data_IF_625535427113
#
_entry.id   IF_625535427113
#
_cell.length_a   1.000
_cell.length_b   1.000
_cell.length_c   1.000
_cell.angle_alpha   90.00
_cell.angle_beta   90.00
_cell.angle_gamma   90.00
#
_symmetry.space_group_name_H-M   'P 1'
#
loop_
_entity.id
_entity.type
_entity.pdbx_description
1 polymer ?
#
# COMPACT_ATOMS: atom_id res chain seq x y z
N UNK A 1 -25.15 7.17 52.46
CA UNK A 1 -26.47 7.17 52.56
C UNK A 1 -27.28 6.83 51.40
N UNK A 2 -28.08 6.18 51.78
CA UNK A 2 -29.77 5.95 50.92
C UNK A 2 -29.18 5.99 48.99
N UNK A 3 -29.52 4.99 48.12
CA UNK A 3 -30.40 4.09 48.12
C UNK A 3 -31.33 4.74 46.92
N UNK A 4 -31.62 3.46 46.03
CA UNK A 4 -32.39 3.36 45.24
C UNK A 4 -33.70 3.77 44.03
N UNK A 5 -34.13 3.50 43.35
CA UNK A 5 -34.78 2.67 43.36
C UNK A 5 -34.93 1.95 41.72
N UNK A 6 -34.88 1.10 40.75
CA UNK A 6 -35.36 0.19 39.78
C UNK A 6 -37.28 0.96 39.24
N UNK A 7 -37.93 0.50 38.09
CA UNK A 7 -38.28 -0.12 37.58
C UNK A 7 -38.60 -0.57 36.44
N UNK A 8 -38.54 -1.45 35.57
CA UNK A 8 -38.74 -2.24 34.55
C UNK A 8 -40.01 -2.12 34.28
N UNK A 9 -40.65 -2.46 33.02
CA UNK A 9 -41.86 -2.54 32.91
C UNK A 9 -41.56 -3.69 31.27
N UNK A 10 -41.95 -4.41 31.19
CA UNK A 10 -42.06 -5.74 29.66
C UNK A 10 -43.62 -5.44 29.12
N UNK A 11 -43.30 -6.18 28.03
CA UNK A 11 -45.03 -6.82 27.15
C UNK A 11 -45.56 -5.75 26.01
N UNK A 12 -46.23 -5.89 25.40
CA UNK A 12 -46.35 -7.53 24.82
C UNK A 12 -47.11 -7.76 23.38
N UNK A 13 -46.43 -8.87 22.72
CA UNK A 13 -47.04 -9.28 21.33
C UNK A 13 -48.26 -8.95 20.54
N UNK A 14 -48.05 -9.00 18.96
CA UNK A 14 -49.59 -9.59 18.73
C UNK A 14 -48.74 -10.18 16.93
N UNK A 15 -49.23 -11.31 17.10
CA UNK A 15 -49.27 -12.70 15.79
C UNK A 15 -50.25 -12.43 15.28
N UNK A 16 -50.10 -12.24 13.75
CA UNK A 16 -50.66 -12.70 12.63
C UNK A 16 -50.81 -13.64 11.27
N UNK A 17 -50.89 -15.25 11.58
CA UNK A 17 -50.38 -15.64 10.88
C UNK A 17 -52.18 -15.78 9.74
N UNK A 18 -51.84 -15.81 8.24
CA UNK A 18 -53.02 -16.63 7.40
C UNK A 18 -52.15 -17.31 6.34
N UNK A 19 -52.45 -18.50 6.44
CA UNK A 19 -52.05 -19.91 5.56
C UNK A 19 -53.23 -19.66 4.17
N UNK A 20 -52.52 -20.61 3.43
CA UNK A 20 -53.06 -21.53 2.25
C UNK A 20 -52.79 -21.32 1.38
N UNK A 21 -52.90 -22.07 0.11
CA UNK A 21 -52.52 -23.80 0.16
C UNK A 21 -52.30 -24.39 -1.35
N UNK A 22 -51.85 -25.21 -1.76
CA UNK A 22 -52.07 -26.03 -2.56
C UNK A 22 -51.34 -26.50 -3.68
N UNK A 23 -50.82 -27.78 -3.35
CA UNK A 23 -50.35 -28.95 -3.81
C UNK A 23 -50.38 -28.95 -5.37
N UNK A 24 -49.06 -29.61 -6.41
CA UNK A 24 -49.09 -30.59 -6.80
C UNK A 24 -47.86 -30.95 -7.69
N UNK A 25 -46.22 -31.80 -7.54
CA UNK A 25 -45.92 -32.87 -8.41
C UNK A 25 -45.04 -32.45 -9.56
N UNK A 26 -43.85 -33.21 -9.25
CA UNK A 26 -43.02 -33.94 -9.70
C UNK A 26 -42.65 -33.56 -10.87
N UNK A 27 -41.47 -33.56 -10.84
CA UNK A 27 -40.66 -33.85 -12.48
C UNK A 27 -38.83 -33.24 -11.98
N UNK A 28 -38.13 -34.59 -11.48
CA UNK A 28 -36.64 -34.80 -11.98
C UNK A 28 -36.34 -34.75 -13.24
N UNK A 29 -35.46 -33.74 -13.52
CA UNK A 29 -34.36 -33.71 -14.35
C UNK A 29 -33.25 -32.67 -13.75
N UNK A 30 -31.67 -33.84 -13.73
CA UNK A 30 -30.80 -33.29 -13.63
C UNK A 30 -30.61 -32.28 -14.98
N UNK A 31 -29.68 -31.21 -14.45
CA UNK A 31 -29.27 -29.97 -15.02
C UNK A 31 -27.68 -29.59 -14.07
N UNK A 32 -26.99 -30.00 -14.65
CA UNK A 32 -25.17 -29.45 -14.46
C UNK A 32 -25.46 -27.43 -14.09
N UNK A 33 -24.95 -27.25 -12.91
CA UNK A 33 -24.79 -26.00 -12.69
C UNK A 33 -23.68 -25.93 -13.04
N UNK A 34 -23.24 -24.87 -14.47
CA UNK A 34 -22.16 -24.09 -14.56
C UNK A 34 -22.31 -22.60 -14.26
N UNK A 35 -21.56 -22.24 -12.64
CA UNK A 35 -21.09 -21.36 -11.89
C UNK A 35 -20.45 -20.18 -12.51
N UNK A 36 -21.56 -19.24 -12.88
CA UNK A 36 -21.10 -18.04 -13.45
C UNK A 36 -20.75 -17.63 -12.91
N UNK A 37 -19.43 -16.93 -12.38
CA UNK A 37 -19.68 -15.33 -11.32
C UNK A 37 -20.00 -14.47 -12.17
N UNK A 38 -21.63 -14.04 -12.16
CA UNK A 38 -22.13 -12.71 -12.52
C UNK A 38 -21.66 -12.22 -11.43
N UNK A 39 -20.58 -10.82 -12.00
CA UNK A 39 -20.19 -9.76 -11.25
C UNK A 39 -21.52 -9.04 -11.52
N UNK A 40 -21.41 -8.46 -10.21
CA UNK A 40 -22.83 -7.54 -9.69
C UNK A 40 -22.45 -6.35 -10.54
N UNK A 41 -22.79 -5.78 -11.71
CA UNK A 41 -22.73 -4.35 -12.03
C UNK A 41 -23.01 -3.33 -11.10
N UNK A 42 -22.27 -2.80 -10.38
CA UNK A 42 -22.86 -2.03 -9.32
C UNK A 42 -23.82 -1.18 -10.19
N UNK A 43 -25.01 -0.42 -9.46
CA UNK A 43 -25.75 0.79 -10.37
C UNK A 43 -25.27 1.63 -9.86
N UNK A 44 -25.24 2.50 -11.04
CA UNK A 44 -24.50 4.12 -11.06
C UNK A 44 -25.78 4.81 -10.23
N UNK A 45 -24.93 5.66 -8.87
CA UNK A 45 -25.44 6.16 -8.27
C UNK A 45 -25.87 7.76 -8.22
N UNK A 46 -24.89 8.01 -9.05
CA UNK A 46 -24.85 9.43 -9.51
C UNK A 46 -24.57 9.80 -11.14
N UNK A 47 -24.90 11.11 -11.45
CA UNK A 47 -24.70 11.50 -13.11
C UNK A 47 -23.22 11.62 -13.03
N UNK A 48 -22.34 11.33 -13.61
CA UNK A 48 -21.22 11.01 -13.97
C UNK A 48 -20.89 12.18 -14.54
N UNK A 49 -19.48 12.42 -14.32
CA UNK A 49 -19.00 13.77 -14.83
C UNK A 49 -18.33 13.17 -16.23
N UNK A 50 -18.47 14.36 -17.62
CA UNK A 50 -18.56 13.46 -18.76
C UNK A 50 -16.80 13.59 -18.99
N UNK A 51 -16.21 12.52 -19.50
CA UNK A 51 -14.85 12.67 -19.31
C UNK A 51 -14.30 14.11 -19.89
N UNK A 52 -14.93 14.42 -20.95
CA UNK A 52 -13.80 16.16 -21.40
C UNK A 52 -13.80 17.01 -20.45
N UNK A 53 -15.07 16.83 -19.22
CA UNK A 53 -14.93 17.98 -18.12
C UNK A 53 -14.54 17.80 -17.04
N UNK A 54 -13.93 16.40 -16.91
CA UNK A 54 -13.16 15.57 -15.90
C UNK A 54 -11.98 16.47 -15.86
N UNK A 55 -11.46 16.87 -14.14
CA UNK A 55 -10.03 17.63 -13.91
C UNK A 55 -10.00 16.83 -12.83
N UNK A 56 -8.50 16.42 -12.66
CA UNK A 56 -7.89 15.88 -11.55
C UNK A 56 -6.69 16.42 -11.16
N UNK A 57 -6.82 16.45 -10.11
CA UNK A 57 -5.81 17.97 -9.17
C UNK A 57 -4.70 16.66 -8.43
N UNK A 58 -3.84 17.18 -7.74
CA UNK A 58 -3.22 15.88 -6.95
C UNK A 58 -1.95 16.91 -6.22
N UNK A 59 -1.54 16.27 -5.23
CA UNK A 59 -0.56 16.94 -4.21
C UNK A 59 0.33 15.97 -3.67
N UNK A 60 1.70 16.55 -3.81
CA UNK A 60 3.00 15.67 -3.70
C UNK A 60 3.84 16.01 -2.92
N UNK A 61 4.28 15.40 -1.75
CA UNK A 61 5.08 15.70 -0.98
C UNK A 61 6.19 16.34 -1.59
N UNK A 62 7.02 16.01 -2.30
CA UNK A 62 8.36 15.70 -3.02
C UNK A 62 8.31 16.40 -4.48
N UNK A 63 8.83 17.02 -5.10
CA UNK A 63 8.85 17.16 -6.62
C UNK A 63 9.40 16.27 -7.98
N UNK A 64 8.33 15.47 -8.42
CA UNK A 64 8.27 13.86 -9.07
C UNK A 64 9.63 14.10 -10.17
N UNK A 65 9.98 15.75 -10.55
CA UNK A 65 11.19 15.51 -11.27
C UNK A 65 12.69 14.81 -11.16
N UNK A 66 12.51 15.01 -9.57
CA UNK A 66 13.92 14.36 -8.85
C UNK A 66 13.71 12.91 -9.50
N UNK A 67 12.91 12.07 -10.10
CA UNK A 67 12.89 10.44 -10.87
C UNK A 67 13.15 9.42 -10.29
N UNK A 68 13.15 9.94 -9.33
CA UNK A 68 12.81 8.45 -7.88
C UNK A 68 12.25 8.66 -7.05
N UNK A 69 11.71 7.80 -6.56
CA UNK A 69 10.93 7.47 -5.07
C UNK A 69 9.36 8.08 -4.78
N UNK A 70 9.28 8.67 -3.73
CA UNK A 70 7.46 8.03 -3.74
C UNK A 70 6.70 9.33 -4.08
N UNK A 71 7.32 10.73 -4.38
CA UNK A 71 6.44 11.65 -5.06
C UNK A 71 6.13 10.83 -6.65
N UNK A 72 7.80 10.50 -7.39
CA UNK A 72 8.04 10.59 -8.50
C UNK A 72 6.85 8.75 -9.10
N UNK A 73 6.86 8.30 -7.89
CA UNK A 73 6.01 6.57 -8.22
C UNK A 73 4.38 6.96 -8.65
N UNK A 74 4.30 8.12 -7.82
CA UNK A 74 2.72 8.57 -7.52
C UNK A 74 2.72 9.37 -9.04
N UNK A 75 3.43 10.47 -9.39
CA UNK A 75 3.22 11.19 -10.57
C UNK A 75 3.26 10.15 -11.99
N UNK A 76 4.30 8.74 -11.81
CA UNK A 76 4.49 7.55 -13.15
C UNK A 76 2.74 6.99 -12.84
N UNK A 77 2.09 7.05 -11.56
CA UNK A 77 0.55 6.31 -11.84
C UNK A 77 -0.40 7.14 -12.30
N UNK A 78 -0.19 8.85 -12.16
CA UNK A 78 -1.22 9.89 -12.57
C UNK A 78 -1.07 9.52 -13.97
N UNK A 79 0.56 9.86 -14.55
CA UNK A 79 0.37 9.50 -16.56
C UNK A 79 0.09 8.46 -16.49
N UNK A 80 0.49 7.49 -16.29
CA UNK A 80 -0.37 6.02 -16.15
C UNK A 80 -1.89 6.19 -16.60
N UNK A 81 -2.44 6.80 -15.81
CA UNK A 81 -3.97 6.71 -15.65
C UNK A 81 -4.55 7.78 -16.56
N UNK A 82 -3.55 9.04 -16.80
CA UNK A 82 -3.66 9.74 -17.92
C UNK A 82 -3.94 9.30 -19.35
N UNK A 83 -3.10 8.58 -19.58
CA UNK A 83 -2.83 7.30 -20.70
C UNK A 83 -3.81 6.32 -21.16
N UNK A 84 -4.26 6.15 -19.35
CA UNK A 84 -5.48 4.77 -19.63
C UNK A 84 -6.67 5.47 -20.20
N UNK A 85 -7.08 6.36 -19.69
CA UNK A 85 -8.37 6.63 -19.79
C UNK A 85 -8.34 7.77 -21.00
N UNK A 86 -7.25 8.36 -21.53
CA UNK A 86 -6.77 9.34 -22.51
C UNK A 86 -7.37 10.71 -22.34
N UNK A 87 -6.87 11.32 -21.25
CA UNK A 87 -7.02 12.59 -20.71
C UNK A 87 -5.85 13.43 -21.27
N UNK A 88 -5.99 14.52 -21.35
CA UNK A 88 -5.25 15.85 -21.70
C UNK A 88 -4.71 16.46 -20.91
N UNK A 89 -3.15 16.85 -20.68
CA UNK A 89 -2.48 17.71 -19.91
C UNK A 89 -3.10 19.09 -19.45
N UNK A 90 -4.24 19.20 -19.86
CA UNK A 90 -5.06 20.53 -19.31
C UNK A 90 -6.26 20.14 -18.31
N UNK A 91 -6.31 18.83 -18.31
CA UNK A 91 -7.17 18.14 -17.03
C UNK A 91 -6.42 17.72 -15.99
N UNK A 92 -5.09 18.15 -16.02
CA UNK A 92 -4.26 17.49 -15.09
C UNK A 92 -4.26 18.71 -14.18
N UNK A 93 -4.04 19.27 -12.76
CA UNK A 93 -3.22 19.97 -12.17
C UNK A 93 -2.85 19.57 -10.92
N UNK A 94 -1.05 19.68 -10.52
CA UNK A 94 -0.39 19.26 -9.62
C UNK A 94 0.15 20.36 -8.73
N UNK A 95 0.21 20.47 -7.46
CA UNK A 95 1.25 21.05 -6.09
C UNK A 95 2.08 20.15 -5.60
N UNK A 96 3.04 20.53 -5.83
CA UNK A 96 4.76 19.88 -5.51
C UNK A 96 5.07 20.81 -4.49
N UNK A 97 5.81 20.12 -3.69
CA UNK A 97 6.44 20.51 -2.61
C UNK A 97 5.91 20.66 -1.70
N UNK A 98 4.73 20.14 -0.85
CA UNK A 98 3.96 20.18 -0.51
C UNK A 98 4.00 19.39 1.15
N UNK A 99 4.56 20.31 1.84
CA UNK A 99 4.96 19.39 3.37
C UNK A 99 3.48 18.45 4.14
N UNK A 100 3.82 17.55 4.76
CA UNK A 100 2.50 17.39 5.14
C UNK A 100 2.53 17.34 6.70
N UNK A 101 3.84 18.33 7.38
CA UNK A 101 3.58 18.34 8.20
C UNK A 101 3.00 19.92 8.83
N UNK A 102 2.98 20.74 7.70
CA UNK A 102 2.34 22.43 7.38
C UNK A 102 0.70 22.12 7.05
N UNK A 103 0.04 21.57 8.11
CA UNK A 103 -1.96 21.49 7.51
C UNK A 103 -2.13 23.02 7.08
N UNK A 104 -1.45 24.23 7.03
CA UNK A 104 -1.88 25.49 6.30
C UNK A 104 -1.42 25.19 4.77
N UNK A 105 -0.08 24.97 4.76
CA UNK A 105 0.39 24.47 3.15
C UNK A 105 -0.33 23.64 2.61
N UNK A 106 -0.89 21.96 3.07
CA UNK A 106 -1.91 21.21 2.38
C UNK A 106 -3.36 22.23 2.36
N UNK A 107 -3.77 22.90 3.20
CA UNK A 107 -5.31 23.50 3.15
C UNK A 107 -5.32 24.13 1.91
N UNK A 108 -3.85 24.94 1.84
CA UNK A 108 -3.98 26.21 0.59
C UNK A 108 -3.84 25.43 -0.71
N UNK A 109 -3.08 24.20 -0.84
CA UNK A 109 -2.83 23.26 -2.08
C UNK A 109 -4.10 22.97 -2.79
N UNK A 110 -5.10 22.22 -1.72
CA UNK A 110 -5.95 21.85 -1.37
C UNK A 110 -6.99 22.69 -2.30
N UNK A 111 -7.14 24.31 -1.55
CA UNK A 111 -8.36 25.04 -1.92
C UNK A 111 -7.73 25.72 -3.26
N UNK A 112 -6.76 25.75 -3.61
CA UNK A 112 -6.30 26.05 -4.79
C UNK A 112 -6.41 25.03 -6.04
N UNK A 113 -6.43 24.08 -6.29
CA UNK A 113 -7.24 22.94 -6.74
C UNK A 113 -8.63 22.27 -6.70
N UNK A 114 -9.56 22.99 -5.59
CA UNK A 114 -10.72 23.17 -5.91
C UNK A 114 -11.22 24.70 -6.63
N UNK A 115 -10.95 25.79 -6.37
CA UNK A 115 -10.51 26.74 -7.33
C UNK A 115 -10.17 26.76 -9.09
N UNK A 116 -9.56 25.47 -9.35
CA UNK A 116 -8.87 25.17 -10.50
C UNK A 116 -9.77 24.77 -11.38
N UNK A 117 -11.18 23.96 -10.04
CA UNK A 117 -12.25 23.04 -10.88
C UNK A 117 -11.37 22.06 -10.93
N UNK A 118 -10.57 21.07 -10.21
CA UNK A 118 -10.63 19.80 -9.74
C UNK A 118 -12.23 18.92 -9.17
N UNK A 119 -12.73 18.16 -10.20
CA UNK A 119 -13.65 16.98 -9.50
C UNK A 119 -13.09 15.67 -8.65
N UNK A 120 -11.87 15.55 -8.94
CA UNK A 120 -11.03 14.60 -7.76
C UNK A 120 -9.76 14.57 -7.65
N UNK A 121 -9.45 15.32 -6.13
CA UNK A 121 -8.06 15.32 -5.93
C UNK A 121 -7.53 14.04 -4.81
N UNK A 122 -6.56 13.46 -5.33
CA UNK A 122 -5.51 12.59 -4.82
C UNK A 122 -4.24 13.53 -4.04
N UNK A 123 -4.44 13.59 -2.73
CA UNK A 123 -3.71 13.81 -1.74
C UNK A 123 -2.58 12.66 -1.54
N UNK A 124 -1.25 12.89 -1.66
CA UNK A 124 -0.73 11.51 -1.72
C UNK A 124 -0.14 10.89 -0.13
N UNK A 125 0.16 11.80 0.72
CA UNK A 125 0.95 11.79 1.70
C UNK A 125 0.20 11.66 3.42
N UNK A 126 0.47 10.74 4.24
CA UNK A 126 0.02 10.55 5.47
C UNK A 126 -0.80 11.59 5.92
N UNK A 127 0.38 12.87 6.32
CA UNK A 127 -0.10 13.97 7.24
C UNK A 127 -1.37 14.97 6.28
N UNK A 128 -1.51 14.28 5.03
CA UNK A 128 -2.36 15.48 4.55
C UNK A 128 -3.92 15.05 5.24
N UNK A 129 -4.19 13.93 5.59
CA UNK A 129 -5.17 12.92 6.18
C UNK A 129 -6.53 14.05 6.77
N UNK A 130 -6.37 14.37 7.82
CA UNK A 130 -7.16 15.41 8.76
C UNK A 130 -7.54 16.63 7.79
N UNK A 131 -6.54 17.02 6.72
CA UNK A 131 -7.09 18.16 6.11
C UNK A 131 -7.77 17.87 4.97
N UNK A 132 -7.50 17.06 4.59
CA UNK A 132 -8.70 16.07 3.01
C UNK A 132 -10.19 15.97 4.30
N UNK A 133 -10.25 15.88 5.19
CA UNK A 133 -11.64 15.06 5.69
C UNK A 133 -12.15 16.27 5.82
N UNK A 134 -11.65 17.57 6.50
CA UNK A 134 -12.42 18.84 6.87
C UNK A 134 -11.98 19.60 4.92
N UNK A 135 -11.57 19.62 4.47
CA UNK A 135 -11.91 19.61 3.10
C UNK A 135 -13.22 19.22 2.11
N UNK A 136 -12.94 17.54 2.38
CA UNK A 136 -14.45 16.94 1.65
C UNK A 136 -15.78 17.11 2.68
N UNK A 137 -15.40 17.44 3.94
CA UNK A 137 -17.22 18.25 4.43
C UNK A 137 -17.52 19.37 3.97
N UNK A 138 -16.31 20.46 3.84
CA UNK A 138 -16.52 21.85 3.11
C UNK A 138 -17.41 21.65 1.58
N UNK A 139 -16.32 20.67 0.86
CA UNK A 139 -17.00 20.61 -0.79
C UNK A 139 -17.61 19.27 -1.03
N UNK A 140 -18.44 18.89 -0.71
CA UNK A 140 -19.60 17.74 -0.73
C UNK A 140 -19.03 17.11 -2.60
N UNK A 141 -19.39 18.48 -3.17
CA UNK A 141 -19.17 17.72 -4.35
C UNK A 141 -18.10 17.49 -5.31
N UNK A 142 -17.09 17.33 -4.44
CA UNK A 142 -15.07 16.99 -4.72
C UNK A 142 -14.72 16.25 -4.42
N UNK A 143 -14.42 14.79 -4.84
CA UNK A 143 -13.92 14.04 -4.68
C UNK A 143 -12.50 13.83 -3.93
N UNK A 144 -12.18 13.90 -2.53
CA UNK A 144 -11.02 13.60 -2.01
C UNK A 144 -10.15 12.06 -1.56
N UNK A 145 -9.12 11.48 -2.79
CA UNK A 145 -8.90 10.60 -2.53
C UNK A 145 -7.12 10.62 -1.41
N UNK A 146 -7.16 10.33 -0.25
CA UNK A 146 -6.21 10.30 0.77
C UNK A 146 -4.84 9.06 0.28
N UNK A 147 -3.73 9.03 -0.13
CA UNK A 147 -2.91 8.00 0.04
C UNK A 147 -2.59 7.66 2.09
N UNK A 148 -1.94 6.25 1.87
CA UNK A 148 -1.85 5.67 3.32
C UNK A 148 -2.55 6.02 4.50
N UNK A 149 -3.14 6.63 4.06
CA UNK A 149 -4.17 7.28 5.42
C UNK A 149 -5.88 5.82 5.87
N UNK A 150 -6.36 6.03 6.75
CA UNK A 150 -7.17 5.23 7.32
C UNK A 150 -8.71 5.86 7.60
N UNK A 151 -8.81 6.87 6.54
CA UNK A 151 -9.78 7.57 7.47
C UNK A 151 -10.84 7.84 5.89
N UNK A 152 -12.12 7.92 6.24
CA UNK A 152 -13.23 7.29 5.08
C UNK A 152 -14.40 8.46 5.33
N UNK A 153 -15.27 8.70 4.71
CA UNK A 153 -17.02 9.83 4.72
C UNK A 153 -17.83 8.69 4.24
N UNK A 154 -17.08 7.74 3.27
CA UNK A 154 -18.65 7.05 2.76
C UNK A 154 -19.18 7.80 1.70
N UNK A 155 -18.78 8.86 1.29
CA UNK A 155 -19.28 9.82 0.02
C UNK A 155 -18.45 10.39 -0.44
N UNK A 156 -17.59 11.28 -0.21
CA UNK A 156 -16.63 12.09 -1.07
C UNK A 156 -14.98 11.96 -0.69
N UNK A 157 -15.17 11.20 0.92
CA UNK A 157 -12.90 10.80 1.45
C UNK A 157 -13.67 9.33 0.98
N UNK A 158 -12.27 9.06 0.70
CA UNK A 158 -11.42 7.48 1.09
C UNK A 158 -10.11 7.74 1.39
N UNK A 159 -9.39 6.70 1.53
CA UNK A 159 -8.18 6.27 1.31
C UNK A 159 -7.75 5.69 0.29
N UNK A 160 -6.83 5.31 -0.01
CA UNK A 160 -6.68 3.98 -0.90
C UNK A 160 -4.85 3.59 -0.31
N UNK A 161 -4.42 2.54 -0.44
CA UNK A 161 -3.03 1.89 0.04
C UNK A 161 -3.20 0.73 -0.52
N UNK A 162 -1.88 -0.11 0.48
CA UNK A 162 -1.88 -1.85 -0.64
C UNK A 162 -0.83 -2.74 0.34
N UNK A 163 -0.77 -4.24 -0.33
CA UNK A 163 -0.32 -5.08 0.73
C UNK A 163 1.34 -4.73 0.04
N UNK A 164 1.88 -4.01 0.57
CA UNK A 164 3.19 -3.69 -0.13
C UNK A 164 4.51 -4.67 0.41
N UNK A 165 4.08 -5.36 1.25
CA UNK A 165 4.42 -6.62 2.44
C UNK A 165 4.73 -8.36 1.49
N UNK A 166 3.92 -7.86 0.52
CA UNK A 166 4.11 -8.89 -0.31
C UNK A 166 5.48 -8.87 -1.11
N UNK A 167 5.37 -8.00 -2.05
CA UNK A 167 6.64 -7.30 -2.26
C UNK A 167 8.00 -7.53 -1.66
N UNK A 168 7.72 -6.84 -0.67
CA UNK A 168 8.82 -7.09 0.55
C UNK A 168 8.95 -8.34 0.81
N UNK A 169 8.57 -9.34 1.15
CA UNK A 169 8.82 -10.41 1.18
C UNK A 169 9.65 -11.48 0.08
N UNK A 170 9.15 -11.09 -1.28
CA UNK A 170 9.52 -11.57 -2.00
C UNK A 170 11.21 -10.87 -2.38
N UNK A 171 11.21 -9.75 -1.95
CA UNK A 171 12.49 -8.86 -2.47
C UNK A 171 13.36 -9.26 -1.51
N UNK A 172 13.03 -10.08 -0.16
CA UNK A 172 13.81 -10.53 1.08
C UNK A 172 14.26 -12.03 0.56
N UNK A 173 13.94 -13.00 -0.20
CA UNK A 173 13.83 -14.12 -1.39
C UNK A 173 15.15 -13.55 -2.05
N UNK A 174 15.31 -12.54 -2.71
CA UNK A 174 16.16 -11.96 -3.17
C UNK A 174 17.59 -11.66 -2.66
N UNK A 175 17.48 -11.53 -1.45
CA UNK A 175 18.37 -10.69 -0.35
C UNK A 175 18.66 -11.93 0.50
N UNK A 176 17.75 -12.82 0.71
CA UNK A 176 18.46 -14.16 1.77
C UNK A 176 19.64 -14.67 0.62
N UNK A 177 18.92 -14.72 -0.56
CA UNK A 177 19.85 -16.11 -1.73
C UNK A 177 21.40 -16.17 -1.86
N UNK A 178 21.66 -13.73 -1.95
CA UNK A 178 22.41 -13.13 -2.37
C UNK A 178 23.65 -13.12 -1.59
N UNK A 179 22.96 -12.70 -0.05
CA UNK A 179 23.98 -13.07 1.34
C UNK A 179 24.60 -13.66 0.87
N UNK A 180 26.51 -13.22 1.25
CA UNK A 180 27.60 -14.12 1.38
C UNK A 180 28.14 -13.99 3.13
N UNK A 181 27.21 -12.98 3.99
CA UNK A 181 28.07 -12.74 5.07
C UNK A 181 27.18 -13.27 6.37
N UNK A 182 25.49 -13.54 5.80
CA UNK A 182 24.29 -14.03 6.60
C UNK A 182 24.09 -12.38 7.24
N UNK A 183 23.83 -11.03 6.87
CA UNK A 183 24.23 -10.47 7.45
C UNK A 183 23.51 -9.20 6.54
N UNK A 184 22.09 -8.95 6.57
CA UNK A 184 21.43 -8.33 5.73
C UNK A 184 21.10 -6.59 6.11
N UNK A 185 21.42 -5.67 6.06
CA UNK A 185 21.15 -4.15 6.73
C UNK A 185 19.65 -3.50 6.03
N UNK A 186 18.94 -3.25 6.53
CA UNK A 186 18.10 -2.41 6.72
C UNK A 186 17.53 -0.87 7.00
N UNK A 187 17.43 0.18 5.68
CA UNK A 187 17.57 1.40 6.14
C UNK A 187 15.86 1.38 6.29
N UNK A 188 15.60 2.21 7.42
CA UNK A 188 13.74 2.47 7.61
C UNK A 188 14.13 3.94 8.10
N UNK A 189 12.86 4.25 7.64
CA UNK A 189 12.27 5.66 7.65
C UNK A 189 12.03 5.77 8.74
N UNK A 190 11.15 4.68 9.59
CA UNK A 190 10.88 5.03 11.07
C UNK A 190 10.64 3.63 11.78
N UNK A 191 10.70 3.70 13.42
CA UNK A 191 10.49 2.74 13.82
C UNK A 191 9.74 1.51 14.33
N UNK A 192 9.65 0.71 15.43
CA UNK A 192 8.24 0.33 15.85
C UNK A 192 7.11 1.23 15.82
N UNK A 193 7.14 1.79 16.04
CA UNK A 193 5.92 3.08 16.50
C UNK A 193 5.37 3.31 14.91
N UNK A 194 5.59 2.64 14.02
CA UNK A 194 4.90 2.79 12.55
C UNK A 194 4.92 1.54 12.14
N UNK A 195 3.40 1.05 11.85
CA UNK A 195 3.21 -0.36 11.67
C UNK A 195 3.43 -0.81 10.37
N UNK A 196 3.65 -0.01 9.34
CA UNK A 196 3.36 0.46 7.76
C UNK A 196 5.04 -0.43 7.57
N UNK A 197 6.35 -0.13 8.53
CA UNK A 197 7.49 0.26 7.75
C UNK A 197 7.60 -1.12 8.91
N UNK A 198 7.41 -1.21 10.61
CA UNK A 198 7.73 -2.48 10.99
C UNK A 198 7.01 -3.96 10.45
N UNK A 199 5.87 -3.99 9.60
CA UNK A 199 5.26 -4.91 8.93
C UNK A 199 6.00 -4.88 7.44
N UNK A 200 6.58 -4.04 7.13
CA UNK A 200 7.51 -4.59 5.75
C UNK A 200 8.40 -4.85 6.13
N UNK A 201 9.21 -4.24 7.18
CA UNK A 201 10.54 -5.33 7.73
C UNK A 201 10.81 -6.38 7.83
N UNK A 202 9.20 -7.30 8.86
CA UNK A 202 9.14 -8.48 8.85
C UNK A 202 9.26 -9.35 7.33
N UNK A 203 8.26 -8.98 7.10
CA UNK A 203 8.06 -9.54 5.96
C UNK A 203 9.27 -9.91 4.87
N UNK A 204 9.95 -8.73 4.68
CA UNK A 204 11.01 -8.91 3.61
C UNK A 204 11.96 -9.96 4.86
N UNK A 205 12.44 -9.79 6.23
CA UNK A 205 12.99 -10.25 6.97
C UNK A 205 12.10 -12.03 6.89
N UNK A 206 10.84 -12.33 6.95
CA UNK A 206 10.63 -13.50 6.95
C UNK A 206 10.75 -14.32 5.64
N UNK A 207 11.29 -13.65 4.61
CA UNK A 207 11.27 -14.02 2.92
C UNK A 207 12.90 -13.97 2.58
N UNK A 208 13.63 -13.46 3.53
CA UNK A 208 15.39 -13.57 3.70
C UNK A 208 15.27 -15.52 4.35
N UNK A 209 14.75 -15.50 5.89
CA UNK A 209 14.48 -16.81 6.55
C UNK A 209 13.99 -17.66 5.75
N UNK A 210 13.17 -17.45 5.11
CA UNK A 210 12.66 -18.39 4.10
C UNK A 210 13.35 -19.66 3.41
N UNK A 211 14.47 -18.74 2.86
CA UNK A 211 15.53 -19.19 1.83
C UNK A 211 17.25 -19.69 2.62
N UNK A 212 17.09 -18.35 3.37
CA UNK A 212 18.33 -18.87 4.26
C UNK A 212 18.00 -18.62 6.19
N UNK A 213 17.73 -19.26 6.54
CA UNK A 213 16.94 -19.32 8.10
C UNK A 213 18.75 -18.85 9.17
N UNK A 214 19.81 -18.52 8.38
CA UNK A 214 21.12 -18.31 9.06
C UNK A 214 21.24 -17.03 9.36
N UNK A 215 20.55 -16.07 8.09
CA UNK A 215 20.63 -15.10 8.10
C UNK A 215 19.71 -13.74 8.84
N UNK A 216 20.52 -12.64 9.06
CA UNK A 216 20.14 -11.80 10.37
C UNK A 216 19.80 -10.27 9.93
N UNK A 217 18.53 -9.57 9.70
CA UNK A 217 18.15 -8.27 9.06
C UNK A 217 18.53 -7.53 10.50
N UNK A 218 19.65 -6.19 9.95
CA UNK A 218 19.82 -5.48 11.02
C UNK A 218 18.90 -4.34 10.50
N UNK A 219 18.97 -3.37 11.61
CA UNK A 219 17.53 -2.15 11.23
C UNK A 219 18.36 -0.64 11.80
N UNK A 220 18.60 -0.07 11.08
CA UNK A 220 18.32 1.40 10.92
C UNK A 220 17.87 2.33 10.92
N UNK A 221 17.57 3.44 11.98
CA UNK A 221 15.97 3.82 11.77
C UNK A 221 16.79 5.70 11.29
N UNK A 222 16.15 6.44 10.36
CA UNK A 222 16.20 7.69 10.55
C UNK A 222 15.78 8.42 10.96
N UNK A 223 14.51 7.86 11.67
CA UNK A 223 12.87 8.93 11.77
C UNK A 223 12.63 9.89 10.56
N UNK A 224 12.48 9.99 9.15
CA UNK A 224 12.59 10.45 8.12
C UNK A 224 12.18 9.82 6.72
N UNK A 225 11.01 9.90 6.11
CA UNK A 225 10.58 9.26 5.21
C UNK A 225 11.85 10.18 3.89
N UNK A 226 12.35 10.99 4.05
CA UNK A 226 13.22 11.49 2.82
C UNK A 226 14.20 12.45 3.87
N UNK A 227 15.43 11.97 3.45
CA UNK A 227 16.47 12.22 3.90
C UNK A 227 17.52 11.97 3.25
N UNK A 228 17.84 12.49 2.11
CA UNK A 228 18.95 11.64 1.02
C UNK A 228 20.18 11.23 2.04
N UNK A 229 20.68 12.13 2.78
CA UNK A 229 21.77 12.61 3.63
C UNK A 229 22.21 11.55 4.68
N UNK A 230 21.00 11.12 5.45
CA UNK A 230 20.97 10.71 6.47
C UNK A 230 20.79 9.24 5.98
N UNK A 231 19.87 8.78 4.84
CA UNK A 231 19.58 7.38 4.82
C UNK A 231 20.67 6.84 3.85
N UNK A 232 21.67 7.97 3.36
CA UNK A 232 23.41 7.64 2.53
C UNK A 232 24.25 7.12 3.89
N UNK A 233 23.83 8.04 5.32
CA UNK A 233 25.14 7.60 6.09
C UNK A 233 24.64 6.28 7.10
N UNK A 234 23.24 6.02 7.34
CA UNK A 234 22.58 4.43 7.47
C UNK A 234 23.07 3.46 7.08
N UNK A 235 23.02 3.43 5.70
CA UNK A 235 23.70 1.94 4.45
C UNK A 235 24.81 1.85 4.86
N UNK A 236 26.06 3.32 5.40
CA UNK A 236 26.98 3.31 5.18
C UNK A 236 27.58 2.47 6.70
N UNK A 237 27.03 3.12 7.52
CA UNK A 237 27.01 1.98 8.82
C UNK A 237 26.22 0.82 8.85
N UNK A 238 25.60 0.27 8.08
CA UNK A 238 25.23 -0.77 7.91
C UNK A 238 26.10 -1.29 7.50
N UNK A 239 26.86 -1.23 6.36
CA UNK A 239 27.87 -2.10 5.45
C UNK A 239 28.96 -2.00 6.43
N UNK A 240 29.24 -1.10 6.68
CA UNK A 240 30.92 -1.07 8.08
C UNK A 240 30.43 -1.94 8.93
N UNK A 241 29.21 -2.53 9.49
CA UNK A 241 29.12 -3.42 10.14
C UNK A 241 29.31 -5.16 9.72
N UNK A 242 29.18 -4.79 8.62
CA UNK A 242 29.58 -6.21 7.93
C UNK A 242 28.52 -6.60 6.86
N UNK A 243 27.52 -5.72 6.93
CA UNK A 243 26.29 -6.26 5.69
C UNK A 243 26.44 -6.20 4.20
N UNK A 244 26.02 -7.26 4.07
CA UNK A 244 26.70 -6.89 2.07
C UNK A 244 25.22 -7.39 1.18
N UNK A 245 24.10 -7.16 2.00
CA UNK A 245 22.63 -6.64 0.32
C UNK A 245 22.08 -5.85 1.90
N UNK A 246 21.37 -4.64 1.07
CA UNK A 246 20.72 -3.37 1.79
C UNK A 246 19.25 -3.55 1.57
N UNK A 247 18.07 -3.45 2.23
CA UNK A 247 17.02 -3.36 1.95
C UNK A 247 16.68 -1.77 2.23
N UNK A 248 15.64 -0.94 2.22
CA UNK A 248 15.20 0.22 2.62
C UNK A 248 13.55 0.28 2.37
N UNK A 249 13.05 1.00 3.35
CA UNK A 249 11.65 1.58 3.68
C UNK A 249 12.19 2.92 3.62
N UNK A 250 12.84 4.10 2.92
CA UNK A 250 12.83 4.81 2.94
C UNK A 250 12.92 5.79 1.56
N UNK A 251 12.49 7.06 1.00
CA UNK A 251 11.90 7.53 -0.15
C UNK A 251 12.89 7.74 -1.31
N UNK A 252 14.11 7.78 -0.80
CA UNK A 252 15.36 8.24 -1.82
C UNK A 252 16.23 6.79 -2.18
N UNK A 253 16.85 6.84 -3.14
CA UNK A 253 18.07 6.45 -4.03
C UNK A 253 19.26 6.13 -3.07
N UNK A 254 19.28 7.03 -2.11
CA UNK A 254 20.26 6.72 -1.02
C UNK A 254 21.05 5.69 -0.37
N UNK A 255 20.42 4.57 -0.04
CA UNK A 255 21.04 3.67 0.53
C UNK A 255 21.29 2.90 -0.77
N UNK A 256 20.72 2.16 -1.87
CA UNK A 256 21.54 1.91 -3.36
C UNK A 256 22.73 2.05 -4.03
N UNK A 257 22.79 3.75 -3.91
CA UNK A 257 24.10 4.37 -4.33
C UNK A 257 25.34 4.02 -3.12
N UNK A 258 24.95 3.77 -1.61
CA UNK A 258 26.16 3.60 -1.23
C UNK A 258 26.18 2.18 -1.24
N UNK A 259 25.42 1.11 -1.44
CA UNK A 259 25.59 0.01 -2.05
C UNK A 259 26.41 -0.53 -3.26
N UNK A 260 26.06 0.48 -3.88
CA UNK A 260 27.03 0.69 -5.47
C UNK A 260 28.40 1.18 -5.16
N UNK A 261 28.83 2.38 -4.52
CA UNK A 261 30.29 2.58 -4.05
C UNK A 261 30.75 1.99 -2.86
N UNK A 262 30.30 0.89 -2.26
CA UNK A 262 31.06 -0.02 -1.32
C UNK A 262 31.12 -1.54 -1.72
N UNK A 263 30.72 -1.62 -3.37
CA UNK A 263 30.58 -3.13 -3.49
C UNK A 263 29.80 -3.86 -3.22
N UNK A 264 28.59 -3.45 -2.53
CA UNK A 264 27.92 -4.57 -1.96
C UNK A 264 25.96 -4.56 -2.77
N UNK A 265 25.45 -5.31 -2.99
CA UNK A 265 23.83 -5.09 -3.25
C UNK A 265 23.15 -4.58 -2.52
N UNK A 266 21.85 -4.54 -3.47
CA UNK A 266 21.12 -3.98 -2.46
C UNK A 266 19.60 -4.21 -2.90
N UNK A 267 17.86 -3.95 -2.36
CA UNK A 267 17.13 -3.85 -2.84
C UNK A 267 16.47 -2.41 -2.64
N UNK A 268 15.89 -2.17 -3.80
CA UNK A 268 15.35 -1.00 -3.90
C UNK A 268 13.71 -0.77 -3.41
N UNK A 269 13.03 0.82 -3.60
CA UNK A 269 11.86 0.94 -2.53
C UNK A 269 11.11 1.91 -3.94
N UNK A 270 9.90 2.19 -3.87
CA UNK A 270 9.20 2.95 -4.46
C UNK A 270 9.20 2.81 -6.09
N UNK A 271 10.38 2.93 -6.47
CA UNK A 271 10.80 2.84 -8.23
C UNK A 271 11.60 1.86 -8.10
N UNK A 272 12.13 1.77 -9.65
CA UNK A 272 13.00 1.04 -9.98
C UNK A 272 14.37 1.71 -9.93
N UNK A 273 14.60 1.33 -8.87
CA UNK A 273 16.34 1.88 -8.03
C UNK A 273 17.60 1.09 -9.35
N UNK A 274 17.63 0.57 -10.73
CA UNK A 274 18.07 -0.08 -11.15
C UNK A 274 19.16 0.62 -11.64
N UNK A 275 17.90 1.81 -11.97
CA UNK A 275 18.47 2.88 -12.75
C UNK A 275 19.78 4.14 -12.36
N UNK A 276 19.35 4.15 -10.92
CA UNK A 276 20.13 4.91 -9.88
C UNK A 276 21.36 3.85 -9.61
N UNK A 277 21.27 2.85 -9.17
CA UNK A 277 22.46 2.04 -8.74
C UNK A 277 22.74 0.90 -9.46
N UNK A 278 22.78 0.71 -10.69
CA UNK A 278 22.59 -0.80 -12.05
C UNK A 278 23.59 -1.46 -11.75
N UNK A 279 24.74 -1.47 -10.73
CA UNK A 279 25.91 -2.63 -10.52
C UNK A 279 25.80 -3.11 -9.05
N UNK A 280 24.90 -2.57 -8.34
CA UNK A 280 24.18 -3.02 -6.94
C UNK A 280 22.94 -3.52 -7.13
N UNK A 281 21.31 -2.99 -7.36
CA UNK A 281 20.46 -3.33 -7.06
C UNK A 281 20.28 -4.58 -7.95
N UNK A 282 19.71 -5.29 -7.04
CA UNK A 282 19.21 -6.66 -7.75
C UNK A 282 17.69 -6.71 -7.92
N UNK A 283 17.02 -5.94 -7.49
CA UNK A 283 15.42 -5.74 -7.76
C UNK A 283 14.82 -4.62 -6.34
N UNK A 284 13.86 -4.06 -6.96
CA UNK A 284 13.11 -2.89 -6.64
C UNK A 284 10.99 -2.94 -6.22
N UNK A 285 11.40 -3.18 -4.97
CA UNK A 285 9.95 -3.32 -4.36
C UNK A 285 8.61 -1.74 -4.88
N UNK A 286 7.74 -2.00 -5.77
CA UNK A 286 7.56 -1.23 -6.44
C UNK A 286 6.24 -1.45 -6.09
N UNK A 287 5.70 0.55 -6.77
CA UNK A 287 3.96 0.33 -6.72
C UNK A 287 3.93 0.72 -8.53
N UNK A 288 2.54 0.26 -8.85
CA UNK A 288 1.92 0.88 -10.08
C UNK A 288 0.29 1.49 -9.57
N UNK A 289 0.86 2.81 -9.36
CA UNK A 289 -0.17 3.60 -8.46
C UNK A 289 -1.17 3.85 -9.87
N UNK A 290 -1.17 3.65 -10.66
CA UNK A 290 -1.70 3.74 -12.09
C UNK A 290 -3.27 3.10 -12.26
N UNK A 291 -3.05 1.77 -11.15
CA UNK A 291 -3.94 0.57 -11.29
C UNK A 291 -5.41 1.25 -10.59
N UNK A 292 -4.58 1.83 -9.20
CA UNK A 292 -5.96 2.47 -8.47
C UNK A 292 -6.17 3.85 -8.83
N UNK A 293 -5.42 4.58 -9.66
CA UNK A 293 -5.95 6.09 -10.04
C UNK A 293 -7.21 6.00 -11.00
N UNK A 294 -6.44 4.69 -12.45
CA UNK A 294 -7.61 4.53 -13.51
C UNK A 294 -8.65 4.00 -12.88
N UNK A 295 -8.86 3.57 -11.60
CA UNK A 295 -9.94 3.06 -11.16
C UNK A 295 -10.79 3.98 -10.76
N UNK A 296 -10.39 5.12 -9.67
CA UNK A 296 -10.81 5.97 -9.09
C UNK A 296 -11.48 6.76 -9.65
N UNK A 297 -10.55 7.60 -11.06
CA UNK A 297 -11.34 8.63 -11.91
C UNK A 297 -12.10 7.98 -13.05
N UNK A 298 -12.34 6.58 -13.12
CA UNK A 298 -12.95 6.05 -14.03
C UNK A 298 -14.68 5.67 -13.64
N UNK A 299 -14.49 5.73 -12.10
CA UNK A 299 -15.35 5.74 -11.49
C UNK A 299 -16.06 7.06 -11.11
N UNK A 300 -15.61 8.06 -11.11
CA UNK A 300 -15.99 9.39 -11.15
C UNK A 300 -16.81 9.69 -12.82
N UNK A 301 -16.01 9.26 -13.84
CA UNK A 301 -16.83 9.58 -14.97
C UNK A 301 -18.11 8.57 -15.36
N UNK A 302 -18.25 7.69 -14.81
CA UNK A 302 -18.99 6.60 -14.78
C UNK A 302 -20.73 6.62 -13.74
N UNK A 303 -19.76 7.98 -12.76
CA UNK A 303 -20.75 8.00 -11.78
C UNK A 303 -20.83 6.85 -10.88
N UNK A 304 -20.17 5.85 -10.83
CA UNK A 304 -20.10 4.78 -9.73
C UNK A 304 -19.66 5.26 -8.36
N UNK A 305 -18.98 6.50 -8.38
CA UNK A 305 -17.52 6.55 -7.47
C UNK A 305 -18.29 6.01 -5.87
N UNK A 306 -19.38 6.65 -5.41
CA UNK A 306 -20.25 6.60 -4.88
C UNK A 306 -21.78 5.29 -4.56
N UNK A 307 -21.15 4.05 -3.95
CA UNK A 307 -21.73 2.95 -4.35
C UNK A 307 -23.19 2.78 -3.28
N UNK A 308 -23.25 3.64 -2.79
CA UNK A 308 -24.54 3.75 -1.56
C UNK A 308 -24.55 3.22 -0.48
N UNK A 309 -23.59 2.94 -0.45
CA UNK A 309 -23.33 2.36 1.43
C UNK A 309 -22.02 2.76 2.17
N UNK A 310 -20.81 2.55 1.24
CA UNK A 310 -19.85 3.51 1.58
C UNK A 310 -18.64 3.28 0.36
N UNK A 311 -17.94 4.41 -0.13
CA UNK A 311 -17.05 4.63 -0.92
C UNK A 311 -15.82 3.79 -0.03
N UNK A 312 -15.88 2.43 -0.49
CA UNK A 312 -14.12 1.31 0.07
C UNK A 312 -13.68 2.00 -0.07
N UNK A 313 -12.86 1.81 1.26
CA UNK A 313 -11.21 2.14 1.31
C UNK A 313 -10.68 1.09 0.41
N UNK A 314 -9.52 1.78 -0.53
CA UNK A 314 -8.49 0.56 -1.59
C UNK A 314 -7.31 0.43 -0.77
N UNK A 315 -7.38 -1.12 -0.50
CA UNK A 315 -6.78 -1.85 -0.42
C UNK A 315 -5.51 -2.92 -0.66
N UNK A 316 -5.44 -2.10 -2.17
CA UNK A 316 -4.85 -3.31 -3.19
C UNK A 316 -4.07 -4.49 -2.92
N UNK A 317 -3.40 -5.06 -3.62
CA UNK A 317 -2.13 -5.89 -3.21
C UNK A 317 -1.72 -6.44 -4.94
N UNK A 318 -1.01 -7.60 -5.20
CA UNK A 318 -0.15 -8.35 -6.29
C UNK A 318 -0.70 -8.49 -7.10
N UNK A 319 -2.09 -9.56 -6.77
CA UNK A 319 -3.48 -10.08 -7.99
C UNK A 319 -3.63 -8.65 -8.52
N UNK A 320 -3.78 -7.66 -7.74
CA UNK A 320 -4.68 -6.52 -8.56
C UNK A 320 -3.53 -5.68 -9.19
N UNK A 321 -2.39 -6.01 -9.61
CA UNK A 321 -1.04 -5.22 -10.14
C UNK A 321 -0.84 -4.22 -9.41
N UNK A 322 -1.06 -3.57 -8.58
CA UNK A 322 -0.54 -2.17 -7.43
C UNK A 322 0.83 -2.81 -7.07
N UNK A 323 1.08 -3.93 -6.55
CA UNK A 323 2.46 -4.02 -5.90
C UNK A 323 2.83 -5.18 -6.72
N UNK A 324 4.06 -4.73 -6.98
CA UNK A 324 5.06 -5.76 -7.78
C UNK A 324 6.43 -6.00 -7.57
N UNK A 325 7.52 -6.24 -7.92
CA UNK A 325 9.01 -6.35 -8.31
C UNK A 325 9.09 -5.28 -9.82
N UNK A 326 10.66 -4.77 -9.42
CA UNK A 326 11.09 -3.97 -10.42
C UNK A 326 11.43 -5.71 -11.53
N UNK A 327 11.82 -5.47 -12.80
CA UNK A 327 12.65 -6.47 -13.12
C UNK A 327 13.86 -7.45 -12.33
N UNK A 328 13.93 -8.34 -11.88
CA UNK A 328 15.45 -8.77 -11.49
C UNK A 328 16.61 -9.06 -12.34
N UNK A 329 17.27 -8.31 -11.49
CA UNK A 329 19.11 -8.15 -12.23
C UNK A 329 19.63 -9.30 -12.45
N UNK A 330 19.53 -10.10 -13.52
CA UNK A 330 19.83 -11.38 -13.75
C UNK A 330 21.60 -11.57 -13.96
N UNK A 331 22.09 -10.23 -13.72
CA UNK A 331 23.54 -10.22 -13.68
C UNK A 331 24.20 -10.31 -12.28
N UNK A 332 23.44 -10.01 -11.06
CA UNK A 332 23.75 -9.54 -9.76
C UNK A 332 22.74 -10.78 -8.96
N UNK A 333 21.81 -11.03 -9.30
CA UNK A 333 21.21 -12.36 -8.31
C UNK A 333 21.87 -13.74 -8.22
N UNK A 334 21.39 -14.30 -7.20
CA UNK A 334 21.69 -15.88 -6.92
C UNK A 334 21.31 -16.82 -7.85
N UNK A 335 21.75 -17.43 -8.13
CA UNK A 335 20.89 -18.60 -9.16
C UNK A 335 20.07 -19.72 -8.34
N UNK A 336 18.98 -19.44 -8.31
CA UNK A 336 17.62 -20.20 -8.57
C UNK A 336 16.34 -18.95 -7.88
N UNK A 337 16.88 -17.91 -7.67
CA UNK A 337 16.20 -16.20 -7.31
C UNK A 337 15.06 -16.23 -8.09
N UNK A 338 15.20 -16.40 -9.26
CA UNK A 338 14.20 -15.95 -10.26
C UNK A 338 13.15 -17.24 -10.11
N UNK A 339 13.42 -18.41 -10.07
CA UNK A 339 12.35 -19.64 -9.83
C UNK A 339 11.70 -19.49 -8.95
N UNK A 340 12.36 -19.20 -7.42
CA UNK A 340 11.87 -19.31 -6.07
C UNK A 340 10.61 -17.81 -6.55
N UNK A 341 11.09 -16.98 -6.51
CA UNK A 341 10.56 -15.18 -6.50
C UNK A 341 8.90 -16.04 -7.15
N UNK A 342 8.90 -16.47 -8.05
CA UNK A 342 8.05 -16.78 -9.28
C UNK A 342 6.89 -17.75 -8.78
N UNK A 343 8.09 -18.72 -8.29
CA UNK A 343 7.09 -20.04 -7.26
C UNK A 343 6.45 -19.08 -5.94
N UNK A 344 6.46 -18.58 -5.52
CA UNK A 344 6.11 -17.56 -4.35
C UNK A 344 4.85 -16.60 -4.33
N UNK A 345 5.73 -15.67 -6.05
CA UNK A 345 4.38 -14.70 -6.64
C UNK A 345 3.24 -15.31 -6.88
N UNK A 346 3.52 -16.84 -7.31
CA UNK A 346 1.99 -17.50 -7.88
C UNK A 346 0.59 -17.55 -7.17
N UNK A 347 1.43 -17.93 -5.58
CA UNK A 347 0.71 -18.55 -4.40
C UNK A 347 -0.15 -17.03 -3.98
N UNK A 348 0.78 -15.96 -3.80
CA UNK A 348 0.53 -14.63 -3.34
C UNK A 348 -0.89 -14.45 -4.87
N UNK A 349 -0.40 -14.34 -5.63
CA UNK A 349 -1.30 -13.88 -6.78
C UNK A 349 -2.63 -14.87 -7.06
N UNK A 350 -2.48 -16.17 -7.02
CA UNK A 350 -3.86 -16.76 -6.75
C UNK A 350 -4.49 -16.77 -5.56
N UNK A 351 -4.15 -16.16 -4.16
CA UNK A 351 -4.62 -16.44 -2.90
C UNK A 351 -4.58 -17.40 -2.60
N UNK A 352 -3.75 -18.48 -2.66
CA UNK A 352 -3.36 -19.59 -2.21
C UNK A 352 -2.72 -19.53 -0.73
N UNK A 353 -1.87 -18.37 -0.68
CA UNK A 353 -0.70 -18.31 0.69
C UNK A 353 -0.85 -16.40 0.42
N UNK A 354 -0.87 -15.77 1.85
CA UNK A 354 -0.36 -14.92 2.06
C UNK A 354 0.58 -14.39 2.84
N UNK A 355 1.34 -13.35 3.62
CA UNK A 355 2.85 -13.65 4.05
C UNK A 355 1.88 -13.28 5.61
N UNK A 356 0.76 -12.21 5.93
CA UNK A 356 0.15 -12.39 6.82
C UNK A 356 -1.57 -12.74 6.55
N UNK A 357 -1.77 -14.34 6.84
CA UNK A 357 -2.72 -14.34 6.79
C UNK A 357 -3.83 -14.26 7.61
N UNK A 358 -3.69 -14.16 8.99
CA UNK A 358 -4.00 -13.66 10.09
C UNK A 358 -4.44 -15.00 10.86
N UNK A 359 -3.49 -16.50 10.87
CA UNK A 359 -3.34 -17.62 11.26
C UNK A 359 -2.12 -18.21 11.27
N UNK A 360 -1.21 -18.05 10.64
CA UNK A 360 0.13 -18.57 10.51
C UNK A 360 0.99 -17.67 12.29
N UNK A 361 0.99 -18.74 13.22
CA UNK A 361 2.29 -18.21 13.98
C UNK A 361 3.21 -17.42 13.54
N UNK A 362 4.01 -16.42 14.01
CA UNK A 362 5.32 -15.51 14.30
C UNK A 362 5.41 -15.46 15.23
N UNK A 363 6.55 -15.41 15.51
CA UNK A 363 7.56 -15.40 16.41
C UNK A 363 8.35 -13.90 16.41
N UNK A 364 8.32 -13.33 17.20
CA UNK A 364 8.87 -12.16 17.87
C UNK A 364 10.14 -12.34 18.19
N UNK A 365 11.37 -11.11 17.85
CA UNK A 365 12.73 -11.12 18.63
C UNK A 365 13.00 -11.37 20.34
N UNK A 366 12.20 -11.23 21.02
CA UNK A 366 11.41 -11.03 22.47
C UNK A 366 11.08 -12.83 22.51
N UNK A 367 10.84 -13.52 21.46
CA UNK A 367 10.12 -14.76 22.09
C UNK A 367 8.47 -14.90 22.21
N UNK A 368 7.67 -13.90 21.94
CA UNK A 368 6.69 -13.88 22.03
C UNK A 368 5.73 -14.12 20.35
N UNK A 369 4.45 -15.04 20.36
CA UNK A 369 3.52 -15.03 19.42
C UNK A 369 2.91 -14.20 19.11
N UNK A 370 2.66 -13.85 17.68
CA UNK A 370 1.40 -12.87 17.30
C UNK A 370 1.18 -13.76 15.94
N UNK A 371 -0.09 -13.54 15.16
CA UNK A 371 -0.56 -13.48 14.34
C UNK A 371 -1.02 -12.12 13.69
N UNK A 372 -0.79 -12.33 12.50
CA UNK A 372 -1.43 -10.66 11.80
C UNK A 372 -1.68 -11.28 10.58
N UNK A 373 -3.17 -10.07 9.92
CA UNK A 373 -4.06 -9.71 9.23
C UNK A 373 -3.09 -8.77 8.30
N UNK A 374 -3.26 -8.96 7.06
CA UNK A 374 -2.71 -8.20 6.03
C UNK A 374 -3.30 -6.71 6.24
N UNK A 375 -4.81 -6.73 5.98
CA UNK A 375 -5.50 -5.70 6.40
C UNK A 375 -5.18 -5.05 7.68
N UNK A 376 -4.26 -5.47 8.92
CA UNK A 376 -4.36 -4.98 9.85
C UNK A 376 -2.70 -4.28 10.59
N UNK A 377 -1.79 -4.28 9.12
CA UNK A 377 -0.67 -4.42 9.17
C UNK A 377 -0.06 -2.95 10.02
N UNK A 378 -0.92 -2.21 10.05
CA UNK A 378 -0.74 -0.86 10.59
C UNK A 378 -0.32 -1.20 12.38
N UNK A 379 -1.13 -2.03 13.16
CA UNK A 379 -0.86 -2.35 14.12
C UNK A 379 0.11 -3.00 14.53
N UNK A 380 0.95 -3.94 13.63
CA UNK A 380 2.62 -4.37 14.02
C UNK A 380 2.92 -3.52 14.10
N UNK A 381 3.86 -3.72 15.71
CA UNK A 381 4.94 -3.31 16.48
C UNK A 381 5.74 -3.87 17.29
N UNK A 382 6.07 -5.13 16.65
CA UNK A 382 7.13 -6.21 17.03
C UNK A 382 8.11 -6.48 15.69
N UNK A 383 9.64 -7.18 16.17
CA UNK A 383 10.02 -7.03 14.94
C UNK A 383 10.08 -9.10 14.67
N UNK A 384 10.39 -9.60 14.23
CA UNK A 384 10.48 -10.79 13.96
C UNK A 384 11.89 -11.75 14.64
N UNK A 385 11.81 -12.70 14.51
CA UNK A 385 13.11 -13.44 15.53
C UNK A 385 14.64 -12.98 14.81
N UNK A 386 14.75 -12.85 13.35
CA UNK A 386 15.97 -12.62 12.89
C UNK A 386 16.23 -10.96 12.50
N UNK A 387 15.31 -10.49 13.47
CA UNK A 387 15.96 -8.87 12.88
C UNK A 387 16.12 -7.61 14.23
N UNK A 388 17.08 -7.43 13.95
CA UNK A 388 18.08 -6.26 15.20
C UNK A 388 17.98 -5.16 15.09
N UNK A 389 17.60 -4.32 15.57
CA UNK A 389 17.68 -2.63 15.66
C UNK A 389 18.84 -2.34 15.71
N UNK A 390 19.76 -1.43 15.07
CA UNK A 390 20.58 -0.95 15.62
C UNK A 390 20.68 1.01 16.37
N UNK A 391 21.28 1.27 17.49
CA UNK A 391 20.99 1.68 17.95
C UNK A 391 21.96 3.19 16.82
#
# INVERSE_FOLDING_TARGET
MKKILSLALAAVMAVSLAACGGSTASGSTASTATSGSTAASAEATGAGIPKEDIKVGVVHLSDPAEGTGYSYTHEQGIQGMMKNIGLSEDQLVEKINVSDTDAAAVQNALTELVEEGCNIIFATSWGYMDTCEAMAEEYPEIIFSHGTGYKSNGTNFNNYFGRIYQARYLSGIAAGLKTESDKIGYVAAMGKDNGEVTSGINAFAMGVASVNPDAQVYVKVTNSWFDPEGEKQAAEALIASGCDVLGQHCDTAGPQLAAEEHGVWGVGYNSDMSKDAPAATLTSVMWDWSVYYTQAVQNVIDGTWVSGEKVDNYFGDMADGLVTLADLNTDLIAEGTAEKIDEVKAQIVSGEWDVFDGKTEIVDNEGNTHTLEGADYGSCNWYVENVHEQA
#
